data_IF_267781741865
#
_entry.id   IF_267781741865
#
_cell.length_a   1.000
_cell.length_b   1.000
_cell.length_c   1.000
_cell.angle_alpha   90.00
_cell.angle_beta   90.00
_cell.angle_gamma   90.00
#
_symmetry.space_group_name_H-M   'P 1'
#
loop_
_entity.id
_entity.type
_entity.pdbx_description
1 polymer ?
#
# COMPACT_ATOMS: atom_id res chain seq x y z
N UNK A 1 11.23 -7.78 -4.68
CA UNK A 1 10.31 -7.21 -4.95
C UNK A 1 9.93 -5.95 -3.78
N UNK A 2 9.07 -5.53 -4.36
CA UNK A 2 8.41 -4.33 -2.90
C UNK A 2 7.34 -4.01 -3.36
N UNK A 3 6.16 -3.66 -2.10
CA UNK A 3 4.77 -3.34 -2.32
C UNK A 3 4.53 -1.89 -1.88
N UNK A 4 3.58 -1.54 -2.16
CA UNK A 4 3.35 -0.10 -1.21
C UNK A 4 1.79 -0.71 -1.27
N UNK A 5 1.26 -0.05 -0.57
CA UNK A 5 -0.46 -0.21 -0.02
C UNK A 5 -0.82 0.76 -0.56
N UNK A 6 -2.02 1.13 -1.13
CA UNK A 6 -3.06 2.50 -1.31
C UNK A 6 -4.18 2.17 -0.82
N UNK A 7 -4.38 2.52 0.24
CA UNK A 7 -5.97 2.20 1.17
C UNK A 7 -6.88 3.15 0.46
N UNK A 8 -7.52 2.97 -0.80
CA UNK A 8 -8.40 3.71 -1.04
C UNK A 8 -9.43 2.98 -0.74
N UNK A 9 -9.88 2.48 0.03
CA UNK A 9 -11.33 1.97 0.76
C UNK A 9 -11.23 1.57 2.19
N UNK A 10 -12.98 1.74 3.12
CA UNK A 10 -13.13 1.29 3.63
C UNK A 10 -13.19 -0.47 3.28
N UNK A 11 -12.52 -1.22 3.08
CA UNK A 11 -12.56 -2.63 2.98
C UNK A 11 -13.65 -3.30 4.02
N UNK A 12 -14.75 -3.91 3.11
CA UNK A 12 -15.61 -4.85 4.25
C UNK A 12 -15.21 -5.96 4.20
N UNK A 13 -15.09 -6.45 5.83
CA UNK A 13 -14.36 -7.75 6.48
C UNK A 13 -14.02 -8.85 5.69
N UNK A 14 -15.34 -9.27 4.81
CA UNK A 14 -15.52 -10.34 3.98
C UNK A 14 -14.58 -10.78 3.06
N UNK A 15 -14.22 -9.14 2.13
CA UNK A 15 -13.51 -8.44 1.77
C UNK A 15 -12.15 -8.78 1.43
N UNK A 16 -11.87 -8.49 2.78
CA UNK A 16 -10.00 -8.95 3.11
C UNK A 16 -9.67 -10.21 3.20
N UNK A 17 -8.61 -10.14 1.96
CA UNK A 17 -8.08 -11.93 1.18
C UNK A 17 -7.51 -12.52 2.54
N UNK A 18 -7.45 -13.47 2.22
CA UNK A 18 -6.92 -14.77 3.59
C UNK A 18 -6.14 -14.37 4.02
N UNK A 19 -4.98 -13.61 3.80
CA UNK A 19 -3.68 -13.65 4.16
C UNK A 19 -2.88 -12.07 4.24
N UNK A 20 -2.94 -11.59 5.05
CA UNK A 20 -2.54 -9.63 5.21
C UNK A 20 -1.11 -10.35 5.06
N UNK A 21 -0.50 -9.70 4.33
CA UNK A 21 0.64 -9.01 4.11
C UNK A 21 1.10 -7.78 4.71
N UNK A 22 2.37 -7.56 5.43
CA UNK A 22 3.24 -6.17 5.83
C UNK A 22 3.39 -5.56 4.16
N UNK A 23 3.22 -4.48 3.83
CA UNK A 23 3.66 -3.46 2.95
C UNK A 23 5.11 -2.66 2.94
N UNK A 24 5.83 -2.75 2.16
CA UNK A 24 7.27 -1.97 2.60
C UNK A 24 6.62 -0.36 2.69
N UNK A 25 5.65 -0.12 2.07
CA UNK A 25 5.24 1.31 2.65
C UNK A 25 3.84 1.57 2.18
N UNK A 26 3.50 2.45 3.08
CA UNK A 26 2.12 2.99 2.72
C UNK A 26 1.46 4.50 1.94
N UNK A 27 1.20 4.21 0.63
CA UNK A 27 0.73 5.03 0.05
C UNK A 27 -0.91 6.01 0.23
N UNK A 28 -1.28 7.44 0.52
CA UNK A 28 -2.37 8.01 1.15
C UNK A 28 -2.85 8.65 0.19
N UNK A 29 -2.04 9.32 -1.05
CA UNK A 29 -2.08 9.63 -2.64
C UNK A 29 -1.59 8.70 -3.80
N UNK A 30 -1.67 8.97 -4.68
CA UNK A 30 -1.22 8.39 -5.89
C UNK A 30 0.30 8.79 -6.03
N UNK A 31 0.22 10.55 -5.66
CA UNK A 31 1.35 10.95 -6.03
C UNK A 31 2.43 10.95 -5.17
N UNK A 32 2.39 10.37 -3.92
CA UNK A 32 3.03 9.97 -2.72
C UNK A 32 4.33 8.66 -3.24
N UNK A 33 3.45 8.03 -4.27
CA UNK A 33 4.42 7.13 -4.25
C UNK A 33 5.76 7.21 -5.52
N UNK A 34 6.04 8.77 -6.04
CA UNK A 34 6.94 9.17 -6.51
C UNK A 34 8.07 9.26 -5.57
N UNK A 35 7.77 10.15 -4.33
CA UNK A 35 8.54 10.37 -2.66
C UNK A 35 9.22 8.95 -2.44
N UNK A 36 8.26 7.89 -2.25
CA UNK A 36 8.52 6.82 -1.97
C UNK A 36 9.46 6.27 -2.95
N UNK A 37 9.25 5.78 -3.74
CA UNK A 37 10.19 5.22 -4.92
C UNK A 37 11.64 5.92 -4.87
N UNK A 38 11.60 7.09 -4.73
CA UNK A 38 12.45 7.93 -4.74
C UNK A 38 13.42 7.81 -3.41
N UNK A 39 13.07 7.53 -2.56
CA UNK A 39 13.59 7.20 -0.79
C UNK A 39 14.63 5.69 -1.06
N UNK A 40 13.82 4.84 -1.97
CA UNK A 40 14.27 3.16 -1.43
C UNK A 40 15.73 3.07 -2.29
N UNK A 41 16.79 4.21 -2.86
CA UNK A 41 18.14 4.13 -3.23
C UNK A 41 18.96 3.02 -2.49
#
# INVERSE_FOLDING_TARGET
>A
MRAIHVPHSRIPRGQVGHTEGVPDAVAHRLADVHDIVSAWR
#
